data_IF_295490605788
#
_entry.id   IF_295490605788
#
_cell.length_a   1.000
_cell.length_b   1.000
_cell.length_c   1.000
_cell.angle_alpha   90.00
_cell.angle_beta   90.00
_cell.angle_gamma   90.00
#
_symmetry.space_group_name_H-M   'P 1'
#
loop_
_entity.id
_entity.type
_entity.pdbx_description
1 polymer ?
#
# COMPACT_ATOMS: atom_id res chain seq x y z
N UNK A 1 12.42 -3.75 7.33
CA UNK A 1 11.74 -2.61 8.42
C UNK A 1 11.01 -2.29 8.12
N UNK A 2 9.96 -1.48 8.96
CA UNK A 2 8.68 -0.73 8.79
C UNK A 2 9.14 0.66 9.26
N UNK A 3 8.41 1.58 8.18
CA UNK A 3 9.14 2.88 7.69
C UNK A 3 7.78 3.88 7.88
N UNK A 4 7.77 4.85 8.51
CA UNK A 4 6.90 5.53 8.62
C UNK A 4 6.75 7.05 7.59
N UNK A 5 5.80 7.10 6.83
CA UNK A 5 5.97 8.47 6.24
C UNK A 5 4.47 9.52 6.06
N UNK A 6 4.66 10.15 6.45
CA UNK A 6 3.72 11.36 6.18
C UNK A 6 3.27 12.44 5.13
N UNK A 7 2.20 12.15 4.76
CA UNK A 7 1.68 12.96 3.50
C UNK A 7 2.08 14.79 3.70
N UNK A 8 2.21 14.95 2.48
CA UNK A 8 2.52 15.99 2.24
C UNK A 8 1.60 17.14 3.12
N UNK A 9 0.52 16.89 2.94
CA UNK A 9 -0.59 17.67 3.51
C UNK A 9 -0.76 17.76 4.89
N UNK A 10 0.20 16.75 5.65
CA UNK A 10 0.14 16.35 6.84
C UNK A 10 -1.06 15.49 7.72
N UNK A 11 -2.01 15.34 6.65
CA UNK A 11 -3.41 14.68 7.41
C UNK A 11 -3.30 13.20 7.62
N UNK A 12 -2.15 12.71 6.91
CA UNK A 12 -2.05 11.51 7.41
C UNK A 12 -0.54 10.75 7.50
N UNK A 13 -0.21 9.80 8.08
CA UNK A 13 0.88 9.08 8.11
C UNK A 13 0.65 7.51 7.99
N UNK A 14 1.39 6.77 6.85
CA UNK A 14 1.46 5.81 6.45
C UNK A 14 2.77 4.83 6.75
N UNK A 15 2.52 3.41 6.71
CA UNK A 15 3.44 2.78 7.27
C UNK A 15 4.09 2.08 5.63
N UNK A 16 5.23 1.93 5.26
CA UNK A 16 5.71 1.15 3.98
C UNK A 16 6.34 0.14 4.81
N UNK A 17 6.60 -1.03 3.96
CA UNK A 17 7.68 -2.16 4.06
C UNK A 17 8.73 -1.84 3.51
N UNK A 18 10.12 -1.92 3.68
CA UNK A 18 11.34 -2.06 2.86
C UNK A 18 11.79 -3.56 2.84
N UNK A 19 11.54 -4.07 1.82
CA UNK A 19 12.18 -4.84 1.33
C UNK A 19 13.63 -5.35 1.62
N UNK A 20 14.07 -6.30 2.00
CA UNK A 20 15.59 -6.98 2.45
C UNK A 20 16.76 -6.04 3.39
N UNK A 21 16.14 -4.71 3.35
CA UNK A 21 16.48 -3.52 4.21
C UNK A 21 17.57 -2.89 2.73
N UNK A 22 17.33 -3.20 1.82
CA UNK A 22 17.86 -3.13 0.19
C UNK A 22 17.64 -1.35 -0.33
N UNK A 23 16.53 -1.09 0.24
CA UNK A 23 16.41 0.64 -0.12
C UNK A 23 16.01 0.97 1.65
N UNK A 24 16.40 2.34 1.78
CA UNK A 24 16.24 3.04 2.79
C UNK A 24 15.27 4.25 2.50
N UNK A 25 14.46 4.86 4.28
CA UNK A 25 13.59 5.56 4.19
C UNK A 25 13.15 6.66 2.92
N UNK A 26 14.76 7.11 2.43
CA UNK A 26 15.03 8.59 1.87
C UNK A 26 14.80 8.01 0.25
N UNK A 27 14.26 6.94 0.18
CA UNK A 27 13.96 6.44 -1.45
C UNK A 27 12.78 6.87 -1.29
N UNK A 28 11.69 7.10 -0.23
CA UNK A 28 10.47 7.96 -0.23
C UNK A 28 10.78 9.25 -0.40
N UNK A 29 10.63 9.75 -1.47
CA UNK A 29 10.19 11.54 -1.55
C UNK A 29 9.60 11.66 -0.83
N UNK A 30 8.36 11.86 -1.24
CA UNK A 30 7.10 12.38 -1.63
C UNK A 30 6.01 11.38 -1.12
N UNK A 31 5.01 11.83 -0.59
CA UNK A 31 3.69 10.96 -0.09
C UNK A 31 2.53 11.95 -0.49
N UNK A 32 1.50 12.00 -1.28
CA UNK A 32 -0.10 12.43 -1.39
C UNK A 32 -0.83 11.64 -0.98
N UNK A 33 -1.72 12.00 -0.05
CA UNK A 33 -3.12 11.15 0.33
C UNK A 33 -4.10 11.10 -0.65
N UNK A 34 -5.30 10.88 -0.83
CA UNK A 34 -6.57 11.02 -1.77
C UNK A 34 -7.00 12.29 -1.42
N UNK A 35 -7.07 12.96 0.02
CA UNK A 35 -7.21 14.32 0.40
C UNK A 35 -6.84 15.38 -0.24
N UNK A 36 -5.29 15.23 -0.49
CA UNK A 36 -4.93 16.29 -1.29
C UNK A 36 -4.48 15.98 -2.53
N UNK A 37 -4.81 16.68 -3.63
CA UNK A 37 -4.14 17.05 -5.23
C UNK A 37 -2.66 17.40 -4.91
N UNK A 38 -1.82 16.02 -5.15
CA UNK A 38 -0.55 15.54 -5.42
C UNK A 38 -0.19 16.70 -6.78
N UNK A 39 0.94 17.49 -5.99
CA UNK A 39 1.95 18.87 -6.73
C UNK A 39 1.56 18.57 -8.69
N UNK A 40 1.58 19.73 -8.91
CA UNK A 40 0.57 19.80 -10.49
C UNK A 40 0.97 19.47 -11.72
N UNK A 41 2.02 18.06 -11.69
CA UNK A 41 2.07 17.32 -12.46
C UNK A 41 2.42 15.87 -12.22
N UNK A 42 1.82 14.87 -12.32
CA UNK A 42 1.77 13.60 -12.54
C UNK A 42 2.98 12.72 -13.35
N UNK A 43 4.63 12.67 -12.48
CA UNK A 43 5.41 12.19 -12.97
C UNK A 43 5.66 10.70 -13.30
N UNK A 44 4.90 9.89 -14.36
CA UNK A 44 4.98 8.27 -14.27
C UNK A 44 6.37 8.28 -14.21
N UNK A 45 7.67 8.16 -14.26
CA UNK A 45 8.96 8.10 -13.88
C UNK A 45 9.44 7.60 -13.18
N UNK A 46 8.57 8.71 -11.69
CA UNK A 46 9.29 8.63 -11.12
C UNK A 46 8.05 8.52 -9.60
N UNK A 47 6.95 8.30 -10.15
CA UNK A 47 5.47 8.36 -9.29
C UNK A 47 4.58 7.18 -9.82
N UNK A 48 3.94 6.47 -8.35
CA UNK A 48 2.96 5.59 -8.49
C UNK A 48 1.76 6.12 -8.35
N UNK A 49 0.64 5.54 -8.67
CA UNK A 49 -0.52 6.04 -8.01
C UNK A 49 -1.13 4.41 -7.80
N UNK A 50 -1.69 4.52 -6.47
CA UNK A 50 -2.14 3.38 -5.71
C UNK A 50 -3.90 3.85 -5.01
N UNK A 51 -4.83 3.44 -6.00
CA UNK A 51 -6.34 4.29 -5.15
C UNK A 51 -6.50 5.10 -4.95
N UNK A 52 -5.50 6.59 -5.67
CA UNK A 52 -5.62 7.58 -5.11
C UNK A 52 -4.37 8.57 -4.30
N UNK A 53 -3.54 7.47 -3.92
CA UNK A 53 -2.37 7.61 -2.79
C UNK A 53 -1.38 7.69 -3.88
N UNK A 54 -0.55 8.85 -3.86
CA UNK A 54 0.68 8.99 -4.92
C UNK A 54 2.20 8.54 -4.13
N UNK A 55 2.91 7.86 -4.67
CA UNK A 55 3.97 7.88 -3.76
C UNK A 55 5.02 8.45 -4.96
N UNK A 56 5.67 9.01 -4.56
CA UNK A 56 7.09 9.61 -5.45
C UNK A 56 8.52 8.85 -5.10
N UNK A 57 9.32 8.56 -5.75
CA UNK A 57 10.51 7.76 -5.63
C UNK A 57 11.21 8.42 -5.61
N UNK A 58 12.41 8.50 -5.01
CA UNK A 58 13.92 9.12 -5.31
C UNK A 58 14.58 7.66 -6.61
N UNK A 59 14.19 7.90 -7.59
CA UNK A 59 14.90 7.11 -8.34
C UNK A 59 16.26 7.18 -8.86
N UNK A 60 17.28 7.80 -8.61
CA UNK A 60 18.56 7.54 -8.23
C UNK A 60 18.84 6.56 -7.19
N UNK A 61 18.47 7.00 -5.97
CA UNK A 61 18.62 6.32 -5.19
C UNK A 61 17.97 4.42 -5.09
N UNK A 62 16.90 4.62 -5.90
CA UNK A 62 16.32 3.29 -5.75
C UNK A 62 16.96 2.45 -6.93
N UNK A 63 17.08 3.23 -8.21
CA UNK A 63 18.22 2.13 -9.23
C UNK A 63 19.68 2.13 -8.32
N UNK A 64 20.18 3.09 -8.33
CA UNK A 64 21.54 2.33 -7.42
C UNK A 64 21.52 1.46 -6.36
N UNK A 65 20.69 1.44 -5.40
CA UNK A 65 20.11 0.64 -4.54
C UNK A 65 20.42 -1.18 -5.14
N UNK A 66 19.26 -1.21 -6.29
CA UNK A 66 18.20 -2.41 -6.78
C UNK A 66 19.44 -3.01 -7.45
N UNK A 67 20.00 -2.39 -8.30
CA UNK A 67 21.28 -2.22 -9.69
C UNK A 67 22.24 -2.91 -8.84
N UNK A 68 22.88 -2.75 -7.63
CA UNK A 68 24.11 -3.67 -6.68
C UNK A 68 23.70 -5.13 -6.79
N UNK A 69 23.06 -5.56 -6.97
CA UNK A 69 22.74 -7.04 -6.85
C UNK A 69 23.32 -7.61 -8.20
N UNK A 70 23.36 -6.83 -9.08
CA UNK A 70 23.60 -7.20 -10.76
C UNK A 70 22.74 -7.94 -11.38
N UNK A 71 21.98 -8.40 -10.88
CA UNK A 71 20.98 -9.18 -11.76
C UNK A 71 19.73 -8.36 -12.25
N UNK A 72 19.87 -6.96 -11.64
CA UNK A 72 18.68 -6.55 -12.35
C UNK A 72 19.50 -4.96 -13.22
N UNK A 73 18.96 -5.26 -13.93
CA UNK A 73 19.25 -3.86 -15.10
C UNK A 73 18.94 -2.65 -14.55
N UNK A 74 19.40 -1.53 -14.47
CA UNK A 74 18.63 -0.25 -14.26
C UNK A 74 17.49 0.15 -14.57
N UNK A 75 17.46 -0.21 -15.86
CA UNK A 75 16.16 0.16 -17.02
C UNK A 75 15.23 -0.59 -16.63
N UNK A 76 15.25 -1.35 -15.56
CA UNK A 76 14.34 -2.34 -15.45
C UNK A 76 13.46 -1.60 -13.85
N UNK A 77 14.15 -0.95 -13.30
CA UNK A 77 14.00 0.16 -12.29
C UNK A 77 12.55 0.90 -12.01
N UNK A 78 11.44 0.51 -12.39
CA UNK A 78 10.89 1.84 -12.50
C UNK A 78 9.92 1.98 -10.85
N UNK A 79 8.77 2.92 -10.60
CA UNK A 79 8.07 3.18 -9.29
C UNK A 79 7.24 1.62 -9.43
N UNK A 80 6.39 0.88 -10.77
CA UNK A 80 5.69 0.05 -10.53
C UNK A 80 6.62 -1.25 -9.65
N UNK A 81 8.34 -1.73 -10.63
CA UNK A 81 8.94 -2.34 -10.25
C UNK A 81 9.22 -2.20 -9.24
N UNK A 82 9.43 -1.59 -8.12
CA UNK A 82 9.86 -0.68 -7.00
C UNK A 82 8.53 -1.29 -5.74
N UNK A 83 6.94 -1.23 -6.08
CA UNK A 83 6.36 -1.20 -5.49
C UNK A 83 5.54 -2.36 -5.94
N UNK A 84 5.39 -3.29 -7.07
CA UNK A 84 4.70 -4.52 -6.73
C UNK A 84 5.59 -5.31 -6.80
N UNK A 85 6.68 -6.08 -6.88
CA UNK A 85 7.91 -6.64 -6.44
C UNK A 85 8.33 -6.46 -4.67
N UNK A 86 7.50 -5.39 -3.91
CA UNK A 86 7.76 -5.34 -2.66
C UNK A 86 9.11 -4.81 -2.07
N UNK A 87 9.72 -4.18 -2.58
CA UNK A 87 11.12 -3.41 -2.82
C UNK A 87 10.80 -2.13 -1.63
N UNK A 88 9.75 -1.23 -2.20
CA UNK A 88 8.73 -0.32 -1.33
C UNK A 88 7.45 -0.46 -1.39
N UNK A 89 6.93 -0.91 -0.49
CA UNK A 89 5.18 -0.99 -0.62
C UNK A 89 4.20 -0.68 0.70
N UNK A 90 3.25 -0.51 0.72
CA UNK A 90 2.62 -0.41 1.82
C UNK A 90 3.04 -1.78 3.22
N UNK A 91 2.83 -1.61 3.69
CA UNK A 91 3.75 -2.53 5.01
C UNK A 91 1.80 -3.66 5.30
N UNK A 92 0.74 -3.09 4.92
CA UNK A 92 -0.32 -3.80 5.25
C UNK A 92 -1.02 -3.47 3.29
N UNK A 93 -2.08 -4.18 3.32
CA UNK A 93 -2.84 -4.24 1.78
C UNK A 93 -2.80 -2.85 1.09
N UNK A 94 -3.08 -1.84 1.96
CA UNK A 94 -3.50 -0.87 1.51
C UNK A 94 -3.21 0.24 2.84
N UNK A 95 -3.03 1.82 3.18
CA UNK A 95 -3.08 2.75 4.08
C UNK A 95 -4.81 2.22 4.52
N UNK A 96 -4.34 2.20 6.02
CA UNK A 96 -5.97 2.23 7.16
C UNK A 96 -6.33 0.92 6.96
N UNK A 97 -5.56 -0.23 6.43
CA UNK A 97 -6.53 -1.61 6.70
C UNK A 97 -6.72 -2.02 8.09
N UNK A 98 -5.86 -1.61 9.15
CA UNK A 98 -6.28 -2.51 10.14
C UNK A 98 -7.34 -1.74 11.23
N UNK A 99 -7.74 -0.20 10.53
CA UNK A 99 -8.98 0.32 11.49
C UNK A 99 -9.88 0.02 10.61
N UNK A 100 -9.96 -0.41 9.31
CA UNK A 100 -11.40 -0.88 8.15
C UNK A 100 -11.46 -2.28 9.01
N UNK A 101 -10.04 -2.96 9.24
CA UNK A 101 -10.32 -4.85 10.03
C UNK A 101 -10.95 -4.77 11.10
N UNK A 102 -10.82 -3.79 11.78
CA UNK A 102 -11.11 -3.66 13.24
C UNK A 102 -12.81 -3.01 13.04
N UNK A 103 -13.16 -2.03 12.92
CA UNK A 103 -14.18 -1.77 12.52
C UNK A 103 -15.10 -2.77 11.84
N UNK A 104 -14.92 -3.46 10.94
CA UNK A 104 -15.40 -4.07 10.34
C UNK A 104 -15.74 -5.43 10.89
N UNK A 105 -14.93 -6.20 11.61
CA UNK A 105 -14.94 -7.28 12.39
C UNK A 105 -16.09 -6.73 14.08
N UNK A 106 -16.18 -5.88 14.38
CA UNK A 106 -16.66 -5.26 15.67
C UNK A 106 -17.91 -5.32 14.95
N UNK A 107 -18.75 -4.94 13.75
CA UNK A 107 -19.87 -4.98 13.25
C UNK A 107 -20.30 -6.35 13.44
N UNK A 108 -19.34 -7.39 12.94
CA UNK A 108 -19.97 -9.09 12.66
C UNK A 108 -19.81 -9.02 14.07
N UNK A 109 -19.36 -9.04 14.96
CA UNK A 109 -19.51 -9.39 16.44
C UNK A 109 -20.56 -8.97 16.94
N UNK A 110 -21.24 -7.65 16.59
CA UNK A 110 -22.35 -7.34 16.83
C UNK A 110 -23.78 -8.34 17.14
N UNK A 111 -23.73 -9.04 15.84
CA UNK A 111 -24.52 -10.16 15.17
C UNK A 111 -24.52 -11.02 16.06
N UNK A 112 -23.46 -11.72 16.60
CA UNK A 112 -23.46 -12.76 17.50
C UNK A 112 -24.35 -12.67 18.93
N UNK A 113 -24.40 -11.72 19.18
CA UNK A 113 -26.08 -11.25 20.31
C UNK A 113 -27.35 -11.50 19.50
N UNK A 114 -27.58 -11.21 18.49
CA UNK A 114 -28.79 -11.04 17.97
C UNK A 114 -29.28 -12.55 17.21
N UNK A 115 -28.18 -12.40 16.46
CA UNK A 115 -28.68 -14.05 15.15
C UNK A 115 -27.21 -14.69 14.74
N UNK A 116 -26.74 -15.60 15.60
CA UNK A 116 -25.91 -16.45 15.98
C UNK A 116 -25.88 -17.05 14.44
N UNK A 117 -26.49 -17.33 13.44
CA UNK A 117 -26.50 -18.07 12.01
C UNK A 117 -25.84 -16.71 11.34
N UNK A 118 -26.30 -15.62 11.15
CA UNK A 118 -26.19 -14.61 10.59
C UNK A 118 -24.54 -14.51 10.88
N UNK A 119 -24.36 -14.43 11.99
CA UNK A 119 -23.04 -14.32 12.57
C UNK A 119 -21.76 -15.09 12.00
N UNK A 120 -22.58 -16.34 11.88
CA UNK A 120 -21.51 -17.64 11.28
C UNK A 120 -21.00 -17.53 10.32
N UNK A 121 -22.31 -16.95 9.40
CA UNK A 121 -22.48 -17.12 7.77
C UNK A 121 -21.31 -16.24 7.98
N UNK A 122 -21.50 -14.61 8.13
CA UNK A 122 -20.67 -13.41 7.38
C UNK A 122 -19.16 -13.71 7.74
N UNK A 123 -18.77 -14.29 9.30
CA UNK A 123 -17.37 -14.38 9.53
C UNK A 123 -16.60 -15.28 8.77
N UNK A 124 -17.36 -16.11 8.33
CA UNK A 124 -16.59 -17.07 7.38
C UNK A 124 -16.55 -16.85 5.78
N UNK A 125 -17.29 -16.29 5.44
CA UNK A 125 -17.66 -15.50 4.16
C UNK A 125 -16.58 -13.94 3.84
N UNK A 126 -16.18 -13.31 5.11
CA UNK A 126 -15.96 -12.10 5.56
C UNK A 126 -14.70 -12.09 4.84
N UNK A 127 -13.45 -12.93 5.08
CA UNK A 127 -12.03 -12.67 4.68
C UNK A 127 -12.30 -12.70 2.81
N UNK A 128 -13.34 -13.51 2.12
CA UNK A 128 -13.37 -13.51 1.25
C UNK A 128 -13.92 -12.29 -0.03
N UNK A 129 -14.79 -11.93 0.93
CA UNK A 129 -15.44 -10.74 0.51
C UNK A 129 -14.74 -9.55 0.44
N UNK A 130 -13.68 -9.43 1.50
CA UNK A 130 -12.99 -8.11 1.99
C UNK A 130 -12.02 -8.21 0.45
N UNK A 131 -11.53 -9.67 0.39
CA UNK A 131 -10.55 -9.19 -0.63
C UNK A 131 -10.68 -9.01 -1.93
N UNK A 132 -12.08 -9.79 -2.49
CA UNK A 132 -12.87 -9.41 -3.62
C UNK A 132 -12.77 -7.72 -3.69
N UNK A 133 -13.61 -7.09 -3.57
CA UNK A 133 -14.00 -5.34 -2.76
C UNK A 133 -12.66 -4.68 -2.72
N UNK A 134 -11.18 -5.27 -2.47
CA UNK A 134 -10.30 -5.02 -2.69
C UNK A 134 -9.74 -4.86 -3.93
N UNK A 135 -9.72 -5.84 -4.76
CA UNK A 135 -9.51 -6.00 -6.34
C UNK A 135 -10.46 -5.15 -6.91
N UNK A 136 -11.38 -5.08 -6.61
CA UNK A 136 -12.82 -4.72 -7.42
C UNK A 136 -12.20 -3.12 -7.53
N UNK A 137 -11.71 -2.32 -6.04
CA UNK A 137 -11.09 -0.94 -5.95
C UNK A 137 -9.61 -0.88 -6.52
N UNK A 138 -9.38 -1.90 -6.96
CA UNK A 138 -7.84 -1.40 -7.47
C UNK A 138 -6.51 -1.69 -7.20
N UNK A 139 -6.40 -2.03 -5.45
CA UNK A 139 -5.55 -1.79 -4.73
C UNK A 139 -4.30 -3.06 -5.13
N UNK A 140 -3.26 -2.64 -5.90
CA UNK A 140 -2.36 -3.18 -6.36
C UNK A 140 -1.89 -4.31 -5.76
N UNK A 141 -1.62 -4.61 -4.37
CA UNK A 141 -0.97 -5.48 -3.49
C UNK A 141 -2.43 -6.13 -3.18
N UNK A 142 -3.70 -6.20 -3.51
CA UNK A 142 -4.43 -6.85 -3.66
C UNK A 142 -5.02 -7.72 -5.01
N UNK A 143 -4.93 -6.84 -6.04
CA UNK A 143 -4.79 -7.61 -7.41
C UNK A 143 -3.42 -8.59 -8.05
N UNK A 144 -2.17 -8.01 -7.15
CA UNK A 144 -1.37 -9.11 -7.26
C UNK A 144 -0.82 -10.35 -6.25
N UNK A 145 -1.64 -10.49 -4.89
CA UNK A 145 -1.83 -11.64 -4.24
C UNK A 145 -2.91 -12.42 -4.46
#
# INVERSE_FOLDING_TARGET
MAVFKKCECGAQTVQFHLRDNLLQQDVISRLYCPSCPGGESFNQAAMINDNGWIIEYDMILAVDAISRNKLVSPEMVTPEYIFDLGYCTWLETYPGEKTDIHDEREAILKLRETNQQMYLKEIMAWNIKRLEELKTKGWRKAVFA
#
